data_IF_452766368407
#
_entry.id   IF_452766368407
#
_cell.length_a   1.000
_cell.length_b   1.000
_cell.length_c   1.000
_cell.angle_alpha   90.00
_cell.angle_beta   90.00
_cell.angle_gamma   90.00
#
_symmetry.space_group_name_H-M   'P 1'
#
loop_
_entity.id
_entity.type
_entity.pdbx_description
1 polymer ?
#
# COMPACT_ATOMS: atom_id res chain seq x y z
N UNK A 1 8.40 -1.50 -12.21
CA UNK A 1 9.02 -2.80 -11.86
C UNK A 1 9.87 -2.67 -11.21
N UNK A 2 11.12 -1.40 -11.28
CA UNK A 2 12.00 -1.38 -10.06
C UNK A 2 11.90 -0.99 -9.09
N UNK A 3 10.49 0.00 -8.57
CA UNK A 3 10.38 0.04 -7.28
C UNK A 3 9.24 -1.43 -6.71
N UNK A 4 9.18 -2.34 -7.31
CA UNK A 4 8.70 -3.09 -6.46
C UNK A 4 9.42 -4.49 -6.48
N UNK A 5 10.50 -4.15 -7.26
CA UNK A 5 12.01 -5.01 -7.10
C UNK A 5 12.70 -4.81 -5.36
N UNK A 6 12.44 -3.15 -5.50
CA UNK A 6 13.30 -2.47 -4.25
C UNK A 6 12.77 -3.03 -3.13
N UNK A 7 10.62 -3.10 -3.35
CA UNK A 7 9.80 -2.75 -2.05
C UNK A 7 10.30 -4.74 -1.37
N UNK A 8 10.39 -5.69 -2.46
CA UNK A 8 10.66 -7.30 -2.35
C UNK A 8 12.17 -7.17 -1.47
N UNK A 9 13.15 -6.39 -1.71
CA UNK A 9 14.35 -6.28 -1.76
C UNK A 9 14.04 -5.88 0.16
N UNK A 10 13.25 -4.56 0.39
CA UNK A 10 13.16 -3.93 1.70
C UNK A 10 12.60 -4.99 3.04
N UNK A 11 11.50 -5.44 2.11
CA UNK A 11 10.85 -6.39 2.84
C UNK A 11 11.98 -7.65 3.14
N UNK A 12 12.61 -8.35 2.06
CA UNK A 12 13.24 -9.66 2.62
C UNK A 12 14.67 -9.20 3.42
N UNK A 13 14.69 -7.97 3.43
CA UNK A 13 16.08 -7.47 4.18
C UNK A 13 16.60 -7.72 5.33
N UNK A 14 15.30 -7.55 6.50
CA UNK A 14 15.36 -7.86 7.79
C UNK A 14 16.14 -6.38 8.28
N UNK A 15 16.49 -5.29 7.76
CA UNK A 15 16.72 -4.15 8.00
C UNK A 15 15.83 -3.24 8.68
N UNK A 16 15.36 -3.12 8.25
CA UNK A 16 13.93 -2.49 8.28
C UNK A 16 12.96 -2.88 9.81
N UNK A 17 12.55 -2.25 10.72
CA UNK A 17 11.23 -2.48 11.75
C UNK A 17 9.73 -2.39 10.95
N UNK A 18 9.84 -1.14 10.26
CA UNK A 18 8.57 -1.16 9.09
C UNK A 18 8.82 -0.61 7.85
N UNK A 19 8.06 -0.92 6.74
CA UNK A 19 7.83 -1.15 5.37
C UNK A 19 6.56 0.10 5.31
N UNK A 20 6.33 0.88 4.35
CA UNK A 20 5.58 1.31 3.62
C UNK A 20 5.62 1.40 2.39
N UNK A 21 4.42 0.19 1.71
CA UNK A 21 4.01 0.22 0.57
C UNK A 21 2.71 1.37 0.08
N UNK A 22 3.61 2.53 -0.02
CA UNK A 22 2.50 3.71 -0.55
C UNK A 22 1.48 3.35 -2.00
N UNK A 23 0.24 3.42 -2.03
CA UNK A 23 -0.60 2.94 -3.09
C UNK A 23 -0.50 1.71 -4.13
N UNK A 24 0.27 0.81 -3.03
CA UNK A 24 0.13 -0.58 -3.41
C UNK A 24 -1.34 -1.21 -3.97
N UNK A 25 -1.93 -0.68 -3.11
CA UNK A 25 -3.87 -1.14 -3.69
C UNK A 25 -4.19 -1.06 -5.14
N UNK A 26 -3.84 0.58 -5.55
CA UNK A 26 -3.83 1.18 -6.94
C UNK A 26 -3.20 -0.18 -7.76
N UNK A 27 -1.89 0.05 -7.75
CA UNK A 27 -0.91 -1.26 -8.33
C UNK A 27 -1.48 -2.24 -8.87
N UNK A 28 -2.16 -3.27 -7.29
CA UNK A 28 -2.94 -4.27 -7.92
C UNK A 28 -3.71 -4.27 -8.43
N UNK A 29 -4.72 -3.12 -8.11
CA UNK A 29 -6.51 -2.95 -8.79
C UNK A 29 -6.17 -2.94 -9.91
N UNK A 30 -5.39 -2.04 -11.06
CA UNK A 30 -4.74 -1.34 -11.79
C UNK A 30 -4.32 -2.65 -13.15
N UNK A 31 -4.16 -3.89 -12.12
CA UNK A 31 -3.09 -5.34 -12.49
C UNK A 31 -1.57 -4.62 -13.23
N UNK A 32 -0.73 -3.75 -12.60
CA UNK A 32 0.51 -3.71 -12.87
C UNK A 32 0.94 -4.61 -11.91
N UNK A 33 0.82 -4.89 -11.23
CA UNK A 33 1.60 -6.07 -10.13
C UNK A 33 0.44 -7.42 -9.93
N UNK A 34 0.76 -8.40 -10.16
CA UNK A 34 -0.18 -9.39 -9.95
C UNK A 34 -0.15 -9.41 -8.02
N UNK A 35 -1.48 -9.85 -7.47
CA UNK A 35 -2.05 -9.85 -6.07
C UNK A 35 -1.07 -11.03 -5.81
N UNK A 36 -1.06 -12.38 -6.15
CA UNK A 36 -0.24 -12.87 -6.02
C UNK A 36 1.16 -13.19 -5.69
N UNK A 37 1.61 -11.98 -6.35
CA UNK A 37 3.19 -11.62 -5.93
C UNK A 37 3.73 -10.90 -5.05
N UNK A 38 2.54 -10.19 -4.63
CA UNK A 38 2.12 -9.02 -3.34
C UNK A 38 2.10 -10.26 -1.82
N UNK A 39 1.07 -11.05 -2.39
CA UNK A 39 0.67 -11.57 -1.12
C UNK A 39 2.23 -13.37 -0.51
N UNK A 40 2.66 -13.43 -1.24
CA UNK A 40 3.38 -14.24 -1.16
C UNK A 40 4.78 -13.53 -0.39
N UNK A 41 5.02 -12.11 -1.09
CA UNK A 41 6.29 -11.24 -0.35
C UNK A 41 6.20 -10.46 1.05
N UNK A 42 4.67 -10.37 1.16
CA UNK A 42 3.93 -10.47 3.01
C UNK A 42 4.21 -11.66 3.17
N UNK A 43 3.54 -12.67 2.98
CA UNK A 43 4.04 -14.23 4.09
C UNK A 43 5.83 -14.31 4.23
N UNK A 44 5.94 -14.63 3.27
CA UNK A 44 7.64 -14.77 3.14
C UNK A 44 8.59 -13.61 4.24
N UNK A 45 8.00 -12.42 4.29
CA UNK A 45 8.88 -11.37 5.09
C UNK A 45 8.64 -11.84 6.51
N UNK A 46 10.54 -11.18 7.15
CA UNK A 46 10.14 -11.21 8.63
C UNK A 46 9.26 -11.06 9.66
N UNK A 47 8.65 -11.47 10.41
CA UNK A 47 7.72 -11.77 11.38
C UNK A 47 7.59 -10.12 12.08
N UNK A 48 9.19 -9.65 12.38
CA UNK A 48 9.23 -8.61 13.41
C UNK A 48 8.99 -7.41 12.51
N UNK A 49 9.09 -7.40 10.81
CA UNK A 49 8.56 -6.13 10.14
C UNK A 49 6.74 -5.81 9.83
N UNK A 50 6.46 -4.74 10.25
CA UNK A 50 5.20 -4.29 9.69
C UNK A 50 5.49 -3.96 8.87
N UNK A 51 4.07 -3.76 7.62
CA UNK A 51 3.99 -3.75 6.56
C UNK A 51 2.83 -2.90 6.45
N UNK A 52 2.80 -1.42 5.85
CA UNK A 52 1.37 -0.32 5.98
C UNK A 52 1.56 -0.76 3.90
N UNK A 53 -0.11 -0.76 3.79
CA UNK A 53 -0.19 -0.41 2.46
C UNK A 53 -1.65 0.42 2.33
N UNK A 54 -1.14 1.24 1.85
CA UNK A 54 -2.07 2.31 1.27
C UNK A 54 -2.82 2.27 -0.25
N UNK A 55 -3.68 2.98 -0.58
CA UNK A 55 -4.29 2.96 -1.70
C UNK A 55 -5.67 2.50 -1.17
N UNK A 56 -6.57 3.05 -2.79
CA UNK A 56 -7.56 2.48 -3.26
C UNK A 56 -7.79 1.29 -3.67
N UNK A 57 -9.50 0.61 -3.40
CA UNK A 57 -10.01 -0.93 -3.66
C UNK A 57 -8.43 -1.90 -3.31
N UNK A 58 -8.04 -2.16 -2.35
CA UNK A 58 -7.38 -2.89 -1.39
C UNK A 58 -7.87 -4.44 -2.08
N UNK A 59 -7.23 -5.67 -2.69
CA UNK A 59 -7.69 -6.70 -3.16
C UNK A 59 -8.43 -7.39 -1.86
N UNK A 60 -9.45 -8.28 -2.28
CA UNK A 60 -9.70 -8.99 -0.86
C UNK A 60 -8.64 -10.21 -0.61
N UNK A 61 -7.93 -10.48 -0.99
CA UNK A 61 -6.82 -11.64 -0.60
C UNK A 61 -5.63 -10.58 0.21
N UNK A 62 -5.81 -9.04 0.26
CA UNK A 62 -4.94 -8.24 1.11
C UNK A 62 -5.53 -7.96 2.43
N UNK A 63 -6.92 -7.69 2.09
CA UNK A 63 -7.50 -7.55 3.12
C UNK A 63 -7.82 -8.50 4.27
N UNK A 64 -7.82 -9.86 3.73
CA UNK A 64 -8.23 -11.01 4.38
C UNK A 64 -6.45 -11.50 4.57
N UNK A 65 -5.76 -11.10 4.74
CA UNK A 65 -4.17 -11.85 5.16
C UNK A 65 -4.03 -10.20 6.41
N UNK A 66 -4.39 -8.91 6.07
CA UNK A 66 -4.07 -7.84 7.00
C UNK A 66 -4.56 -7.86 8.18
N UNK A 67 -3.86 -7.87 9.45
CA UNK A 67 -3.81 -7.80 10.94
C UNK A 67 -5.04 -6.85 10.91
N UNK A 68 -5.26 -5.47 10.57
CA UNK A 68 -5.30 -4.68 10.20
C UNK A 68 -6.20 -3.68 9.44
N UNK A 69 -7.17 -3.37 9.30
CA UNK A 69 -8.02 -2.79 8.04
C UNK A 69 -8.46 -1.55 8.39
N UNK A 70 -7.82 -0.57 7.82
CA UNK A 70 -9.06 0.93 7.81
C UNK A 70 -9.39 1.26 6.49
N UNK A 71 -10.90 1.87 6.30
CA UNK A 71 -11.18 2.70 5.71
C UNK A 71 -11.15 3.49 5.44
N UNK A 72 -10.74 4.39 5.16
CA UNK A 72 -11.13 6.47 4.78
C UNK A 72 -12.22 6.56 3.48
N UNK A 73 -13.21 6.54 4.12
CA UNK A 73 -14.56 7.06 3.33
C UNK A 73 -14.47 8.62 3.34
N UNK A 74 -14.47 8.96 2.06
CA UNK A 74 -14.92 10.55 1.91
C UNK A 74 -16.21 11.11 2.40
N UNK A 75 -16.19 11.62 3.15
CA UNK A 75 -17.65 12.28 3.70
C UNK A 75 -17.46 13.91 3.02
N UNK A 76 -16.24 14.18 2.97
CA UNK A 76 -16.22 15.51 2.54
C UNK A 76 -15.04 16.11 1.75
N UNK A 77 -15.24 16.51 1.17
CA UNK A 77 -13.40 16.97 0.27
C UNK A 77 -13.62 18.53 -0.17
N UNK A 78 -12.38 19.28 0.09
CA UNK A 78 -12.26 20.70 -0.91
C UNK A 78 -12.40 20.58 -2.38
N UNK A 79 -12.18 19.61 -2.78
CA UNK A 79 -11.94 19.45 -4.21
C UNK A 79 -12.95 19.77 -4.84
N UNK A 80 -14.51 19.02 -4.12
CA UNK A 80 -15.66 19.20 -4.39
C UNK A 80 -16.32 20.73 -4.64
N UNK A 81 -15.54 21.96 -3.88
CA UNK A 81 -15.64 22.91 -3.47
C UNK A 81 -15.12 23.93 -4.23
N UNK A 82 -13.88 22.95 -5.49
CA UNK A 82 -12.75 23.37 -6.78
C UNK A 82 -12.10 23.62 -5.96
N UNK A 83 -11.06 23.68 -4.53
CA UNK A 83 -10.15 24.07 -4.41
C UNK A 83 -8.90 22.67 -4.87
N UNK A 84 -7.94 23.01 -5.61
CA UNK A 84 -7.02 21.87 -6.48
C UNK A 84 -6.25 21.72 -5.04
N UNK A 85 -5.39 21.06 -5.82
CA UNK A 85 -3.74 21.23 -5.06
C UNK A 85 -3.25 21.99 -4.55
N UNK A 86 -2.79 22.22 -2.82
CA UNK A 86 -2.44 23.27 -1.76
C UNK A 86 -0.85 22.62 -1.72
N UNK A 87 0.26 23.56 -1.90
CA UNK A 87 1.29 22.79 -1.34
C UNK A 87 1.52 23.20 -0.09
N UNK A 88 2.31 21.61 0.49
CA UNK A 88 2.42 21.64 2.43
C UNK A 88 1.18 21.03 2.74
N UNK A 89 -0.11 20.60 1.53
CA UNK A 89 -1.50 19.86 1.94
C UNK A 89 -1.78 18.86 1.42
N UNK A 90 -2.05 18.92 0.00
CA UNK A 90 -1.71 17.50 -1.15
C UNK A 90 -0.69 16.95 -1.51
N UNK A 91 0.15 18.00 -1.37
CA UNK A 91 2.01 17.55 -2.27
C UNK A 91 2.85 18.46 -1.23
#
# INVERSE_FOLDING_TARGET
MEAWKISKESLSSGGYDMVILDEINNAIAYGLIPVDEVVAALKERPEKIHVILTGRDAHPLIVQLADLVTEMVEVKHPYRNGIIDRKGIEY
#
